data_IF_760382880811
#
_entry.id   IF_760382880811
#
_cell.length_a   1.000
_cell.length_b   1.000
_cell.length_c   1.000
_cell.angle_alpha   90.00
_cell.angle_beta   90.00
_cell.angle_gamma   90.00
#
_symmetry.space_group_name_H-M   'P 1'
#
loop_
_entity.id
_entity.type
_entity.pdbx_description
1 polymer ?
#
# COMPACT_ATOMS: atom_id res chain seq x y z
N UNK A 1 3.90 -2.76 14.28
CA UNK A 1 4.95 -2.54 12.77
C UNK A 1 5.72 -3.39 12.68
N UNK A 2 7.15 -3.89 13.58
CA UNK A 2 8.18 -4.53 13.47
C UNK A 2 8.35 -5.85 12.89
N UNK A 3 6.88 -6.63 13.29
CA UNK A 3 6.63 -8.20 12.80
C UNK A 3 6.48 -7.93 10.97
N UNK A 4 5.44 -6.84 10.60
CA UNK A 4 4.98 -6.93 9.62
C UNK A 4 6.25 -6.20 8.63
N UNK A 5 6.99 -5.11 8.90
CA UNK A 5 8.47 -5.08 7.92
C UNK A 5 9.96 -5.92 7.92
N UNK A 6 9.54 -7.18 9.59
CA UNK A 6 10.50 -8.10 9.07
C UNK A 6 10.31 -9.16 7.77
N UNK A 7 8.77 -9.27 7.76
CA UNK A 7 8.20 -10.08 6.61
C UNK A 7 8.62 -9.25 5.33
N UNK A 8 8.86 -8.18 5.35
CA UNK A 8 9.37 -7.49 3.71
C UNK A 8 10.18 -8.09 3.00
N UNK A 9 10.19 -7.81 1.11
CA UNK A 9 11.42 -8.19 0.71
C UNK A 9 12.05 -6.91 0.71
N UNK A 10 13.38 -7.51 0.07
CA UNK A 10 14.78 -6.30 -0.48
C UNK A 10 13.43 -5.24 -1.29
N UNK A 11 13.16 -5.22 -1.99
CA UNK A 11 12.29 -4.43 -2.81
C UNK A 11 11.47 -3.87 -2.15
N UNK A 12 10.70 -4.00 -1.14
CA UNK A 12 9.89 -3.46 0.26
C UNK A 12 10.36 -2.05 0.45
N UNK A 13 11.60 -2.67 1.33
CA UNK A 13 12.62 -1.77 1.62
C UNK A 13 12.94 -0.73 1.23
N UNK A 14 13.02 -0.53 -0.16
CA UNK A 14 13.88 -0.22 -1.38
C UNK A 14 12.86 1.14 -1.74
N UNK A 15 11.65 0.36 -1.74
CA UNK A 15 10.36 1.42 -1.89
C UNK A 15 10.12 2.04 -0.71
N UNK A 16 9.62 1.89 0.40
CA UNK A 16 9.60 2.38 1.49
C UNK A 16 10.90 3.62 1.60
N UNK A 17 12.24 3.29 1.57
CA UNK A 17 13.58 4.09 1.50
C UNK A 17 13.31 5.48 0.57
N UNK A 18 12.85 4.60 -0.34
CA UNK A 18 12.38 5.90 -1.63
C UNK A 18 11.47 6.69 -1.36
N UNK A 19 10.16 6.31 -0.99
CA UNK A 19 9.20 7.76 -0.38
C UNK A 19 9.85 8.13 0.73
N UNK A 20 10.22 7.47 1.83
CA UNK A 20 10.83 8.20 2.50
C UNK A 20 12.07 9.14 2.62
N UNK A 21 12.52 9.13 1.68
CA UNK A 21 13.62 9.79 1.14
C UNK A 21 13.16 11.48 0.58
N UNK A 22 13.80 12.18 1.06
CA UNK A 22 13.66 14.07 1.06
C UNK A 22 14.87 14.72 0.25
N UNK A 23 14.31 15.81 0.02
CA UNK A 23 15.33 16.61 -0.43
C UNK A 23 16.51 16.97 0.48
N UNK A 24 16.28 16.70 1.82
CA UNK A 24 17.04 17.17 3.07
C UNK A 24 17.99 15.59 3.61
N UNK A 25 16.90 14.74 3.40
CA UNK A 25 16.93 13.27 4.06
C UNK A 25 17.31 12.62 3.08
N UNK A 26 18.89 12.25 3.07
CA UNK A 26 19.18 11.62 1.86
C UNK A 26 18.99 9.37 1.85
N UNK A 27 18.53 9.12 3.58
CA UNK A 27 18.87 8.06 3.91
C UNK A 27 20.02 7.33 3.86
N UNK A 28 20.79 7.93 4.43
CA UNK A 28 22.44 7.38 3.78
C UNK A 28 22.37 5.88 4.76
N UNK A 29 22.19 5.70 5.87
CA UNK A 29 21.92 4.76 6.54
C UNK A 29 21.22 3.41 6.60
N UNK A 30 20.08 3.78 6.40
CA UNK A 30 18.70 3.02 5.66
C UNK A 30 19.42 2.51 4.27
N UNK A 31 19.92 3.14 3.39
CA UNK A 31 20.57 2.93 2.30
C UNK A 31 21.56 1.20 2.26
N UNK A 32 22.62 1.95 3.48
CA UNK A 32 23.86 0.98 3.69
C UNK A 32 23.52 -0.42 4.35
N UNK A 33 22.04 -0.12 5.67
CA UNK A 33 21.45 -1.23 5.90
C UNK A 33 20.91 -2.01 5.10
N UNK A 34 20.65 -1.56 3.85
CA UNK A 34 19.78 -2.48 2.72
C UNK A 34 20.67 -2.92 1.41
N UNK A 35 21.90 -2.67 1.55
CA UNK A 35 22.93 -2.86 0.71
C UNK A 35 23.60 -4.27 1.91
N UNK A 36 23.49 -4.37 2.84
CA UNK A 36 24.05 -5.14 4.20
C UNK A 36 22.57 -6.12 4.37
N UNK A 37 21.63 -6.04 3.88
CA UNK A 37 20.33 -7.01 4.43
C UNK A 37 20.46 -8.46 4.79
N UNK A 38 21.55 -8.87 4.08
CA UNK A 38 21.17 -10.48 4.50
C UNK A 38 22.24 -10.94 5.41
N UNK A 39 22.85 -9.72 6.13
CA UNK A 39 23.13 -10.10 7.79
C UNK A 39 21.99 -9.72 8.93
N UNK A 40 21.56 -10.79 9.63
CA UNK A 40 20.40 -10.57 10.35
C UNK A 40 20.90 -9.15 11.18
N UNK A 41 21.39 -8.80 11.98
CA UNK A 41 22.08 -7.00 12.80
C UNK A 41 21.81 -6.35 11.81
N UNK A 42 21.99 -6.63 10.70
CA UNK A 42 21.82 -5.33 9.42
C UNK A 42 20.01 -5.56 9.24
N UNK A 43 19.51 -6.36 9.02
CA UNK A 43 17.86 -6.70 8.67
C UNK A 43 17.55 -5.51 9.85
N UNK A 44 17.70 -6.22 11.24
CA UNK A 44 16.99 -5.67 12.50
C UNK A 44 16.98 -4.01 12.45
N UNK A 45 18.82 -3.92 12.36
CA UNK A 45 18.45 -2.40 12.12
C UNK A 45 17.86 -1.51 10.96
N UNK A 46 17.89 -2.15 10.06
CA UNK A 46 16.86 -1.61 8.77
C UNK A 46 15.72 -1.22 9.59
N UNK A 47 15.24 -2.42 9.72
CA UNK A 47 13.57 -2.52 10.39
C UNK A 47 13.23 -1.55 11.53
N UNK A 48 14.21 -1.43 12.21
CA UNK A 48 14.14 0.01 13.76
C UNK A 48 14.46 0.93 13.33
N UNK A 49 15.30 1.59 12.06
CA UNK A 49 15.29 2.49 11.79
C UNK A 49 14.21 3.01 10.89
N UNK A 50 13.17 2.17 9.63
CA UNK A 50 12.22 2.36 9.10
C UNK A 50 11.46 2.21 9.84
N UNK A 51 11.27 1.92 10.71
CA UNK A 51 9.98 2.57 11.92
C UNK A 51 9.75 3.73 12.81
N UNK A 52 11.21 3.92 13.05
CA UNK A 52 11.25 5.30 13.94
C UNK A 52 11.39 6.36 12.56
N UNK A 53 11.97 6.40 11.30
CA UNK A 53 11.13 7.31 10.44
C UNK A 53 9.81 7.69 10.24
N UNK A 54 9.18 6.45 10.19
CA UNK A 54 7.86 6.03 9.66
C UNK A 54 7.20 6.95 10.84
N UNK A 55 7.25 6.66 12.43
CA UNK A 55 6.73 6.90 13.08
C UNK A 55 7.17 8.20 13.49
N UNK A 56 7.99 9.00 13.02
CA UNK A 56 8.58 10.21 12.98
C UNK A 56 7.72 11.15 11.61
N UNK A 57 7.54 10.68 10.85
CA UNK A 57 6.43 11.02 9.65
C UNK A 57 5.15 11.22 10.01
N UNK A 58 4.64 10.15 11.11
CA UNK A 58 3.45 9.97 11.67
C UNK A 58 3.03 11.13 12.64
N UNK A 59 3.90 11.82 13.80
CA UNK A 59 4.10 12.71 14.30
C UNK A 59 3.53 13.97 13.79
N UNK A 60 3.12 15.17 14.80
CA UNK A 60 3.48 16.58 14.82
C UNK A 60 4.91 16.71 15.53
N UNK A 61 5.50 17.67 14.45
CA UNK A 61 7.05 18.19 14.96
C UNK A 61 6.84 18.72 16.40
N UNK A 62 5.71 19.21 16.95
CA UNK A 62 5.51 19.50 18.29
C UNK A 62 5.28 18.52 19.51
N UNK A 63 4.75 17.44 18.95
CA UNK A 63 4.24 16.33 19.47
C UNK A 63 5.11 15.26 19.79
N UNK A 64 6.42 15.15 18.99
CA UNK A 64 7.38 14.61 18.75
C UNK A 64 8.68 15.03 19.86
N UNK A 65 8.22 16.34 19.16
CA UNK A 65 10.00 17.13 20.14
C UNK A 65 9.18 16.95 21.94
N UNK A 66 8.31 17.49 22.23
CA UNK A 66 7.54 16.61 23.63
C UNK A 66 7.69 15.90 24.05
N UNK A 67 7.74 14.97 23.52
CA UNK A 67 7.72 13.29 23.94
C UNK A 67 9.33 12.73 24.64
N UNK A 68 10.00 13.63 23.33
CA UNK A 68 11.74 13.61 23.13
C UNK A 68 12.14 13.77 25.09
N UNK A 69 11.68 15.36 24.75
CA UNK A 69 11.86 16.15 26.42
C UNK A 69 11.52 15.59 27.46
N UNK A 70 10.52 14.61 27.06
CA UNK A 70 9.95 14.17 28.40
C UNK A 70 10.32 12.53 28.37
N UNK A 71 11.56 12.17 27.81
CA UNK A 71 11.95 11.02 27.80
C UNK A 71 10.91 9.56 27.59
N UNK A 72 9.77 9.73 26.42
CA UNK A 72 9.32 8.77 25.96
C UNK A 72 9.34 8.72 24.12
N UNK A 73 9.57 7.67 24.23
CA UNK A 73 9.24 7.13 22.63
C UNK A 73 8.72 8.15 21.79
N UNK A 74 9.80 9.31 20.92
CA UNK A 74 9.01 10.21 20.23
C UNK A 74 8.45 9.86 18.98
N UNK A 75 7.98 9.04 18.61
CA UNK A 75 7.26 8.57 17.24
C UNK A 75 5.90 8.29 17.67
N UNK A 76 4.88 8.54 16.78
CA UNK A 76 3.59 8.04 16.75
C UNK A 76 3.22 6.98 16.75
N UNK A 77 2.40 6.41 17.78
CA UNK A 77 2.19 4.78 17.73
C UNK A 77 1.69 4.88 16.41
N UNK A 78 1.66 3.00 15.93
CA UNK A 78 1.68 2.83 14.05
C UNK A 78 -0.04 2.84 14.26
N UNK A 79 -0.35 2.36 15.19
CA UNK A 79 -2.32 2.39 15.22
C UNK A 79 -2.71 3.56 15.08
N UNK A 80 -2.54 4.68 16.16
CA UNK A 80 -2.48 5.90 15.66
C UNK A 80 -2.22 6.39 14.31
N UNK A 81 -1.40 5.96 13.66
CA UNK A 81 -0.77 6.21 12.28
C UNK A 81 -1.58 6.05 11.50
N UNK A 82 -1.90 5.20 11.30
CA UNK A 82 -3.13 4.07 10.37
C UNK A 82 -4.33 4.35 10.54
N UNK A 83 -5.18 4.73 12.18
CA UNK A 83 -6.31 5.81 12.19
C UNK A 83 -6.39 7.10 11.70
N UNK A 84 -5.27 7.89 11.64
CA UNK A 84 -5.14 8.93 11.45
C UNK A 84 -5.41 9.45 9.54
N UNK A 85 -4.68 7.90 9.56
CA UNK A 85 -4.40 8.14 7.67
C UNK A 85 -5.96 7.82 7.04
N UNK A 86 -6.40 6.77 7.96
CA UNK A 86 -7.88 6.04 7.61
C UNK A 86 -8.62 7.62 7.61
N UNK A 87 -9.02 8.47 8.50
CA UNK A 87 -9.53 9.26 8.78
C UNK A 87 -9.85 9.98 8.11
N UNK A 88 -8.23 10.44 7.16
CA UNK A 88 -8.11 11.57 6.27
C UNK A 88 -8.52 10.74 4.89
N UNK A 89 -8.28 9.51 4.85
CA UNK A 89 -8.91 8.88 3.65
C UNK A 89 -10.76 8.62 3.46
N UNK A 90 -11.12 9.14 4.99
CA UNK A 90 -12.66 8.48 4.78
C UNK A 90 -13.22 7.23 4.94
N UNK A 91 -12.51 6.78 5.56
CA UNK A 91 -12.66 5.15 5.54
C UNK A 91 -12.90 5.22 6.92
N UNK A 92 -13.98 4.69 7.30
CA UNK A 92 -14.34 3.85 8.08
C UNK A 92 -13.87 2.34 8.75
N UNK A 93 -13.11 2.58 10.32
CA UNK A 93 -11.97 1.40 10.95
C UNK A 93 -13.12 0.94 11.40
N UNK A 94 -13.01 -0.28 11.63
CA UNK A 94 -13.78 -0.90 13.51
C UNK A 94 -12.56 -0.28 14.34
N UNK A 95 -13.11 -0.80 15.89
CA UNK A 95 -12.39 -0.22 16.95
C UNK A 95 -11.51 -0.94 17.40
N UNK A 96 -11.39 -1.95 16.91
CA UNK A 96 -10.82 -3.25 17.22
C UNK A 96 -9.99 -4.46 16.17
N UNK A 97 -8.97 -5.06 16.13
CA UNK A 97 -8.13 -5.56 15.33
C UNK A 97 -6.98 -5.35 15.63
N UNK A 98 -6.33 -6.06 14.74
CA UNK A 98 -4.80 -5.94 15.11
C UNK A 98 -4.31 -4.93 14.11
N UNK A 99 -3.10 -4.53 14.04
CA UNK A 99 -2.60 -3.41 13.34
C UNK A 99 -2.24 -3.99 11.77
N UNK A 100 -2.20 -4.96 11.94
CA UNK A 100 -2.29 -5.54 10.32
C UNK A 100 -3.25 -5.76 10.00
N UNK A 101 -4.63 -6.13 10.77
CA UNK A 101 -6.42 -5.90 9.88
C UNK A 101 -6.77 -4.84 9.94
N UNK A 102 -6.18 -3.76 10.81
CA UNK A 102 -6.73 -2.07 10.24
C UNK A 102 -5.96 -2.22 9.28
N UNK A 103 -4.41 -1.83 9.07
CA UNK A 103 -3.98 -1.78 7.40
C UNK A 103 -4.38 -2.23 6.35
N UNK A 104 -4.85 -3.75 6.32
CA UNK A 104 -6.01 -4.77 5.38
C UNK A 104 -6.94 -3.92 5.21
N UNK A 105 -7.87 -3.60 6.00
CA UNK A 105 -9.14 -3.35 5.96
C UNK A 105 -9.15 -1.74 4.98
N UNK A 106 -8.22 -0.75 5.73
CA UNK A 106 -7.97 0.70 5.25
C UNK A 106 -7.38 0.69 3.74
N UNK A 107 -6.74 -0.31 3.65
CA UNK A 107 -6.37 -0.61 2.23
C UNK A 107 -7.41 -1.09 0.48
N UNK A 108 -8.25 -2.23 1.65
CA UNK A 108 -8.88 -2.82 0.86
C UNK A 108 -10.31 -1.74 0.65
N UNK A 109 -10.67 -1.23 1.72
CA UNK A 109 -11.81 0.24 1.31
C UNK A 109 -11.18 1.49 0.55
N UNK A 110 -10.15 1.56 0.86
CA UNK A 110 -9.60 2.64 -0.04
C UNK A 110 -9.85 2.44 -1.59
N UNK A 111 -8.84 1.19 -1.91
CA UNK A 111 -8.94 1.00 -3.39
C UNK A 111 -10.65 1.01 -4.12
N UNK A 112 -11.38 0.14 -3.30
CA UNK A 112 -13.12 0.05 -3.23
C UNK A 112 -13.73 1.79 -3.16
N UNK A 113 -13.22 2.54 -2.33
CA UNK A 113 -14.34 3.84 -2.63
C UNK A 113 -13.04 4.75 -3.65
N UNK A 114 -12.00 4.35 -4.47
CA UNK A 114 -11.42 4.86 -4.95
C UNK A 114 -12.26 4.27 -6.61
N UNK A 115 -12.14 3.00 -6.69
CA UNK A 115 -12.97 2.21 -7.82
C UNK A 115 -14.14 3.05 -8.00
N UNK A 116 -14.86 3.07 -6.99
CA UNK A 116 -16.18 3.84 -7.45
C UNK A 116 -16.46 4.81 -8.04
N UNK A 117 -15.29 5.77 -7.39
CA UNK A 117 -15.24 7.14 -7.88
C UNK A 117 -14.93 7.18 -9.83
N UNK A 118 -14.19 6.10 -10.53
CA UNK A 118 -14.43 6.20 -11.44
C UNK A 118 -15.62 5.97 -12.52
N UNK A 119 -15.71 6.94 -14.16
CA UNK A 119 -16.39 6.39 -14.71
C UNK A 119 -16.84 4.98 -15.09
N UNK A 120 -18.02 4.59 -15.35
CA UNK A 120 -18.24 3.23 -15.93
C UNK A 120 -17.31 2.95 -16.52
N UNK A 121 -16.87 3.45 -17.84
CA UNK A 121 -15.97 2.96 -18.70
C UNK A 121 -14.75 2.83 -18.06
N UNK A 122 -14.03 3.65 -17.10
CA UNK A 122 -12.99 3.31 -16.76
C UNK A 122 -12.79 2.49 -15.34
N UNK A 123 -14.09 1.91 -14.88
CA UNK A 123 -13.94 0.48 -13.78
C UNK A 123 -14.19 -0.39 -14.84
N UNK A 124 -14.69 -0.47 -16.46
CA UNK A 124 -14.98 -1.84 -16.87
C UNK A 124 -13.96 -1.81 -17.53
N UNK A 125 -12.35 -0.93 -17.91
CA UNK A 125 -11.20 -0.96 -18.63
C UNK A 125 -10.71 -1.40 -17.53
N UNK A 126 -10.44 -1.26 -15.99
CA UNK A 126 -9.73 -1.73 -14.76
C UNK A 126 -10.22 -3.09 -14.95
N UNK A 127 -11.22 -3.46 -14.57
CA UNK A 127 -11.49 -5.05 -14.81
C UNK A 127 -10.97 -5.64 -16.05
N UNK A 128 -11.51 -5.35 -17.30
CA UNK A 128 -11.14 -5.92 -18.20
C UNK A 128 -9.63 -6.34 -18.51
N UNK A 129 -8.85 -5.26 -17.89
CA UNK A 129 -7.54 -5.41 -17.90
C UNK A 129 -6.40 -6.57 -17.11
N UNK A 130 -7.46 -6.62 -15.53
CA UNK A 130 -7.34 -7.99 -14.91
C UNK A 130 -7.83 -8.87 -15.53
N UNK A 131 -7.98 -9.09 -16.72
CA UNK A 131 -8.53 -10.48 -16.96
C UNK A 131 -10.10 -11.18 -17.29
N UNK A 132 -10.84 -9.62 -16.35
CA UNK A 132 -12.49 -10.13 -15.98
C UNK A 132 -13.04 -9.65 -18.06
N UNK A 133 -14.03 -11.28 -17.98
CA UNK A 133 -14.57 -10.91 -19.80
C UNK A 133 -15.52 -10.00 -19.45
N UNK A 134 -15.83 -8.67 -20.93
CA UNK A 134 -16.60 -7.67 -20.77
C UNK A 134 -18.13 -7.45 -20.43
N UNK A 135 -18.43 -9.02 -20.66
CA UNK A 135 -19.91 -9.18 -20.25
C UNK A 135 -20.03 -9.66 -18.99
N UNK A 136 -19.18 -10.38 -18.37
CA UNK A 136 -18.98 -9.90 -16.44
C UNK A 136 -18.69 -9.21 -16.07
N UNK A 137 -17.75 -8.50 -16.54
CA UNK A 137 -17.92 -7.09 -15.91
C UNK A 137 -18.83 -6.30 -15.78
N UNK A 138 -19.68 -5.82 -16.89
CA UNK A 138 -21.04 -5.27 -17.45
C UNK A 138 -21.88 -5.85 -16.72
N UNK A 139 -22.13 -6.93 -16.38
CA UNK A 139 -23.32 -7.53 -15.80
C UNK A 139 -22.56 -7.24 -14.13
N UNK A 140 -21.48 -7.45 -13.60
CA UNK A 140 -21.38 -6.63 -12.39
C UNK A 140 -21.44 -5.57 -11.98
N UNK A 141 -20.93 -4.68 -12.98
CA UNK A 141 -21.22 -3.16 -12.63
C UNK A 141 -22.92 -2.76 -12.69
N UNK A 142 -23.48 -3.44 -13.74
CA UNK A 142 -25.30 -2.66 -13.36
C UNK A 142 -25.68 -3.83 -12.16
N UNK A 143 -25.46 -5.24 -11.61
CA UNK A 143 -26.03 -5.57 -10.10
C UNK A 143 -25.22 -4.83 -9.08
N UNK A 144 -24.11 -4.17 -8.69
CA UNK A 144 -23.47 -3.71 -7.93
C UNK A 144 -24.70 -2.21 -7.56
N UNK A 145 -25.42 -1.60 -8.63
CA UNK A 145 -25.21 -0.38 -8.30
C UNK A 145 -24.85 0.83 -7.46
N UNK A 146 -23.65 0.79 -8.19
CA UNK A 146 -22.91 1.72 -7.34
C UNK A 146 -22.19 1.46 -5.98
N UNK A 147 -22.99 0.02 -5.32
CA UNK A 147 -22.42 -0.08 -4.24
C UNK A 147 -21.42 -1.24 -4.38
N UNK A 148 -20.12 -0.57 -4.23
CA UNK A 148 -19.12 -1.64 -4.26
C UNK A 148 -18.30 -1.47 -2.67
N UNK A 149 -18.00 -3.36 -2.17
CA UNK A 149 -17.32 -3.16 -1.08
C UNK A 149 -16.33 -4.81 -1.38
N UNK A 150 -15.63 -4.90 -0.33
CA UNK A 150 -14.24 -5.71 -1.06
C UNK A 150 -14.63 -7.09 -0.86
N UNK A 151 -15.91 -7.27 0.23
CA UNK A 151 -16.30 -8.91 -0.10
C UNK A 151 -16.96 -9.20 -1.03
N UNK A 152 -17.89 -7.88 -1.70
CA UNK A 152 -18.82 -8.44 -2.57
C UNK A 152 -18.20 -8.49 -3.90
N UNK A 153 -16.82 -7.48 -4.18
CA UNK A 153 -15.89 -8.07 -5.35
C UNK A 153 -15.28 -9.25 -5.11
N UNK A 154 -14.93 -9.58 -4.01
CA UNK A 154 -14.88 -10.64 -3.62
C UNK A 154 -15.43 -12.21 -3.75
N UNK A 155 -16.50 -12.16 -3.81
CA UNK A 155 -17.27 -13.02 -4.06
C UNK A 155 -17.93 -13.02 -5.45
N UNK A 156 -17.27 -11.93 -6.68
CA UNK A 156 -18.00 -11.60 -7.88
C UNK A 156 -16.88 -12.16 -8.56
N UNK A 157 -15.41 -12.07 -8.09
CA UNK A 157 -14.30 -12.43 -9.64
C UNK A 157 -12.99 -12.60 -8.82
N UNK A 158 -13.18 -13.13 -7.27
CA UNK A 158 -12.37 -14.26 -7.02
C UNK A 158 -11.38 -13.39 -6.04
N UNK A 159 -10.01 -14.11 -5.24
CA UNK A 159 -9.04 -13.78 -4.25
C UNK A 159 -8.31 -12.75 -5.30
N UNK A 160 -8.07 -13.28 -6.26
CA UNK A 160 -6.59 -12.72 -6.73
C UNK A 160 -7.29 -12.08 -7.95
N UNK A 161 -7.94 -11.62 -8.25
CA UNK A 161 -8.52 -10.34 -9.25
C UNK A 161 -9.02 -9.11 -8.40
N UNK A 162 -9.23 -9.50 -7.18
CA UNK A 162 -9.86 -8.41 -6.25
C UNK A 162 -8.28 -8.04 -5.80
N UNK A 163 -7.41 -8.77 -5.42
CA UNK A 163 -5.82 -8.34 -4.74
C UNK A 163 -5.38 -7.45 -6.57
N UNK A 164 -5.51 -7.69 -7.58
CA UNK A 164 -4.84 -7.02 -8.81
C UNK A 164 -5.77 -5.82 -8.82
N UNK A 165 -7.38 -5.75 -8.23
CA UNK A 165 -7.80 -4.52 -8.58
C UNK A 165 -7.41 -3.34 -7.55
N UNK A 166 -7.31 -4.08 -6.44
CA UNK A 166 -6.45 -3.23 -4.98
C UNK A 166 -5.34 -1.93 -5.59
N UNK A 167 -4.69 -3.45 -5.90
CA UNK A 167 -3.03 -3.07 -6.03
C UNK A 167 -3.10 -2.07 -7.71
N UNK A 168 -3.91 -1.82 -8.34
CA UNK A 168 -4.01 -0.95 -9.75
C UNK A 168 -4.29 0.10 -9.11
N UNK A 169 -5.35 -0.11 -8.49
CA UNK A 169 -6.07 1.34 -8.38
C UNK A 169 -5.39 1.85 -7.40
N UNK A 170 -4.73 1.31 -6.36
CA UNK A 170 -3.71 2.20 -4.92
C UNK A 170 -2.28 2.97 -5.93
N UNK A 171 -2.01 1.74 -6.98
CA UNK A 171 -0.25 2.13 -7.78
C UNK A 171 -1.02 3.22 -8.27
N UNK A 172 -1.61 3.63 -9.31
CA UNK A 172 -2.94 4.51 -9.92
C UNK A 172 -2.46 5.85 -9.03
N UNK A 173 -3.64 5.63 -7.93
CA UNK A 173 -3.90 6.90 -7.11
C UNK A 173 -2.25 7.31 -6.05
N UNK A 174 -1.73 6.30 -5.62
CA UNK A 174 -0.05 6.85 -4.99
C UNK A 174 0.79 7.15 -5.99
N UNK A 175 0.52 7.15 -7.37
CA UNK A 175 1.46 7.40 -8.29
C UNK A 175 0.92 9.33 -8.71
N UNK A 176 -0.14 9.30 -8.74
CA UNK A 176 -1.06 11.01 -8.61
C UNK A 176 -0.22 11.48 -7.58
N UNK A 177 0.01 10.95 -6.05
CA UNK A 177 0.52 11.41 -4.87
C UNK A 177 2.30 11.70 -4.72
N UNK A 178 2.71 11.04 -5.52
CA UNK A 178 4.47 11.22 -5.34
C UNK A 178 4.39 11.71 -6.75
N UNK A 179 3.83 12.01 -7.90
CA UNK A 179 4.05 12.57 -8.73
C UNK A 179 4.62 11.05 -10.20
N UNK A 180 3.90 11.21 -11.31
CA UNK A 180 3.81 9.98 -12.61
C UNK A 180 5.37 10.04 -12.26
N UNK A 181 6.51 11.02 -12.51
CA UNK A 181 8.10 10.76 -12.83
C UNK A 181 8.74 9.75 -12.24
N UNK A 182 8.15 9.87 -10.45
CA UNK A 182 8.79 9.14 -9.62
C UNK A 182 7.72 7.66 -9.38
N UNK A 183 6.75 7.60 -9.97
CA UNK A 183 6.13 6.48 -10.17
C UNK A 183 6.53 5.77 -10.86
N UNK A 184 6.54 6.11 -12.32
CA UNK A 184 6.97 5.67 -12.96
C UNK A 184 8.51 4.74 -12.62
N UNK A 185 9.34 5.61 -12.59
CA UNK A 185 11.20 5.12 -11.88
C UNK A 185 10.87 4.05 -10.79
N UNK A 186 9.89 4.28 -9.46
CA UNK A 186 9.52 3.44 -8.43
C UNK A 186 9.01 2.07 -9.48
N UNK A 187 8.03 2.12 -9.85
CA UNK A 187 7.56 1.05 -10.45
C UNK A 187 8.39 0.27 -11.39
N UNK A 188 8.71 0.68 -12.36
CA UNK A 188 10.13 0.21 -12.87
C UNK A 188 11.03 -0.66 -12.42
N UNK A 189 11.43 -0.04 -11.41
CA UNK A 189 12.03 -0.42 -10.51
C UNK A 189 12.11 -1.50 -9.77
N UNK A 190 10.64 -1.48 -9.25
CA UNK A 190 9.85 -2.65 -8.14
C UNK A 190 10.11 -4.08 -9.94
N UNK A 191 8.95 -3.71 -10.51
CA UNK A 191 8.83 -4.39 -11.79
C UNK A 191 10.02 -5.41 -12.45
N UNK A 192 10.86 -4.53 -12.40
CA UNK A 192 12.39 -5.09 -13.30
C UNK A 192 13.12 -6.07 -12.16
N UNK A 193 12.48 -6.34 -11.00
CA UNK A 193 12.81 -7.12 -9.81
C UNK A 193 11.94 -8.32 -9.77
N UNK A 194 10.38 -8.02 -9.59
CA UNK A 194 9.25 -8.53 -9.03
C UNK A 194 8.82 -10.16 -9.64
N UNK A 195 8.55 -11.40 -9.41
CA UNK A 195 8.17 -12.62 -9.49
C UNK A 195 7.22 -12.51 -10.97
N UNK A 196 6.84 -13.07 -11.67
CA UNK A 196 6.20 -13.68 -12.52
C UNK A 196 4.57 -12.86 -12.78
N UNK A 197 3.97 -12.46 -11.45
CA UNK A 197 2.64 -12.15 -11.18
C UNK A 197 2.81 -10.64 -11.41
N UNK A 198 3.75 -9.87 -11.58
CA UNK A 198 3.90 -8.42 -12.13
C UNK A 198 3.37 -8.77 -13.26
N UNK A 199 3.32 -9.45 -14.34
CA UNK A 199 3.33 -9.55 -15.78
C UNK A 199 1.36 -8.72 -16.17
N UNK A 200 0.91 -8.97 -14.95
CA UNK A 200 -0.74 -8.37 -15.39
C UNK A 200 -0.89 -7.22 -14.90
N UNK A 201 0.29 -6.04 -14.57
CA UNK A 201 -0.27 -4.50 -14.42
C UNK A 201 0.57 -3.82 -15.99
N UNK A 202 -0.35 -3.87 -16.45
CA UNK A 202 -0.60 -3.49 -17.84
C UNK A 202 -0.07 -1.87 -17.76
N UNK A 203 1.29 -1.42 -18.59
CA UNK A 203 1.12 -0.46 -18.19
C UNK A 203 0.54 1.15 -18.59
N UNK A 204 -0.92 0.49 -19.22
CA UNK A 204 -1.76 1.46 -19.40
C UNK A 204 -2.78 1.16 -18.55
N UNK A 205 -3.23 0.39 -17.76
CA UNK A 205 -3.68 -0.24 -16.45
C UNK A 205 -3.84 1.62 -15.49
N UNK A 206 -2.51 1.61 -14.77
CA UNK A 206 -2.64 2.44 -14.24
C UNK A 206 -2.39 3.88 -14.63
N UNK A 207 -2.25 4.25 -15.96
CA UNK A 207 -2.22 5.93 -16.46
C UNK A 207 -3.62 6.42 -16.84
N UNK A 208 -4.50 5.39 -16.42
CA UNK A 208 -6.49 5.65 -16.28
C UNK A 208 -6.63 5.97 -14.79
N UNK A 209 -5.95 5.59 -13.95
CA UNK A 209 -6.20 5.89 -12.51
C UNK A 209 -5.71 7.43 -12.51
N UNK A 210 -4.97 7.97 -13.42
CA UNK A 210 -4.76 9.42 -13.06
C UNK A 210 -5.86 10.69 -13.14
N UNK A 211 -7.34 10.62 -13.35
CA UNK A 211 -8.35 10.83 -12.95
C UNK A 211 -9.03 10.53 -11.58
N UNK A 212 -8.55 11.63 -10.56
CA UNK A 212 -9.22 12.76 -10.30
C UNK A 212 -8.96 13.42 -9.39
N UNK A 213 -9.27 14.70 -8.76
CA UNK A 213 -9.59 15.65 -7.32
C UNK A 213 -8.19 16.16 -6.99
N UNK A 214 -8.41 17.45 -6.89
CA UNK A 214 -7.30 18.67 -5.95
C UNK A 214 -7.16 18.37 -4.52
N UNK A 215 -6.69 16.96 -4.21
CA UNK A 215 -6.25 17.39 -2.88
C UNK A 215 -5.49 18.31 -2.50
N UNK A 216 -5.66 19.32 -1.01
CA UNK A 216 -5.01 20.21 -0.70
C UNK A 216 -4.34 19.07 0.25
N UNK A 217 -3.32 18.65 -0.02
CA UNK A 217 -2.07 17.82 0.85
C UNK A 217 -1.58 18.85 1.62
N UNK A 218 -2.51 19.31 3.15
CA UNK A 218 -2.16 20.62 3.72
C UNK A 218 -0.80 19.91 4.35
N UNK A 219 -0.23 19.07 4.24
CA UNK A 219 1.07 18.94 4.87
C UNK A 219 1.57 18.06 4.44
N UNK A 220 3.19 18.30 4.51
CA UNK A 220 4.29 17.50 3.68
C UNK A 220 4.36 15.96 3.70
N UNK A 221 4.55 16.14 5.54
CA UNK A 221 4.26 14.48 6.40
C UNK A 221 2.71 13.26 5.59
N UNK A 222 1.82 14.32 4.91
CA UNK A 222 0.47 12.91 4.55
C UNK A 222 1.19 12.64 3.47
N UNK A 223 1.63 13.08 2.32
CA UNK A 223 2.33 13.26 1.13
C UNK A 223 3.08 11.75 1.42
N UNK A 224 4.05 11.55 2.21
CA UNK A 224 4.51 10.36 2.54
C UNK A 224 4.19 9.44 3.27
N UNK A 225 3.37 9.39 4.46
CA UNK A 225 2.48 8.67 5.52
C UNK A 225 1.36 7.88 4.58
N UNK A 226 0.74 8.63 3.65
CA UNK A 226 -0.26 8.03 3.22
C UNK A 226 0.20 7.09 1.88
N UNK A 227 1.03 7.45 1.18
CA UNK A 227 2.16 6.33 0.17
C UNK A 227 2.18 5.04 1.05
N UNK A 228 3.25 5.44 2.11
CA UNK A 228 3.63 4.29 3.11
C UNK A 228 2.50 3.00 3.73
N UNK A 229 1.39 3.91 4.10
CA UNK A 229 0.58 3.18 4.56
C UNK A 229 -0.30 2.24 3.68
N UNK A 230 -0.49 2.58 2.73
CA UNK A 230 -1.31 1.99 1.71
C UNK A 230 -0.33 1.37 1.15
N UNK A 231 1.33 1.25 0.96
CA UNK A 231 2.19 0.01 0.56
C UNK A 231 1.99 -0.72 1.33
N UNK A 232 2.34 -0.38 2.63
CA UNK A 232 2.73 -1.61 3.54
C UNK A 232 1.59 -2.69 3.60
N UNK A 233 -0.12 -1.91 3.84
CA UNK A 233 -0.98 -2.81 3.67
C UNK A 233 -1.97 -3.15 2.41
N UNK A 234 -0.71 -3.04 1.20
CA UNK A 234 -0.81 -3.86 0.08
C UNK A 234 0.06 -4.93 0.27
N UNK A 235 1.41 -5.06 1.00
CA UNK A 235 2.72 -5.98 1.39
C UNK A 235 1.70 -6.96 2.25
N UNK A 236 1.10 -6.23 2.91
CA UNK A 236 0.47 -7.59 4.20
C UNK A 236 -0.69 -8.55 2.99
N UNK A 237 -1.20 -7.67 2.15
CA UNK A 237 -1.92 -8.70 1.17
C UNK A 237 -1.41 -9.36 0.64
N UNK A 238 -0.63 -9.14 -0.01
CA UNK A 238 0.38 -9.86 -0.83
C UNK A 238 1.36 -10.72 -0.24
N UNK A 239 1.77 -10.83 1.37
CA UNK A 239 2.52 -11.62 1.95
C UNK A 239 0.93 -12.91 2.79
N UNK A 240 -0.15 -12.00 3.04
CA UNK A 240 -0.92 -13.22 3.09
C UNK A 240 -1.44 -14.39 2.48
N UNK A 241 -1.98 -13.78 0.68
CA UNK A 241 -2.03 -14.58 -0.24
C UNK A 241 -0.71 -15.38 -0.93
N UNK A 242 0.41 -15.16 -0.46
CA UNK A 242 1.65 -16.42 -0.41
C UNK A 242 1.60 -17.26 0.35
N UNK A 243 1.38 -16.92 1.54
CA UNK A 243 1.07 -18.04 2.73
C UNK A 243 -0.29 -19.19 2.26
N UNK A 244 -1.37 -18.48 1.85
CA UNK A 244 -2.36 -19.48 1.30
C UNK A 244 -1.92 -20.10 0.44
N UNK A 245 -0.97 -19.55 -0.35
CA UNK A 245 -0.63 -20.20 -1.62
C UNK A 245 0.21 -21.51 -1.26
N UNK A 246 1.24 -21.34 -0.74
CA UNK A 246 2.36 -22.27 0.13
C UNK A 246 1.22 -23.31 0.64
N UNK A 247 0.28 -22.85 1.95
CA UNK A 247 -0.80 -23.80 2.62
C UNK A 247 -1.77 -25.01 1.30
N UNK A 248 -1.74 -24.19 0.16
CA UNK A 248 -2.22 -25.54 -0.43
C UNK A 248 -1.43 -26.62 -1.36
N UNK A 249 -0.61 -26.02 -1.71
CA UNK A 249 0.86 -26.75 -2.19
C UNK A 249 1.72 -28.16 -1.42
N UNK A 250 1.72 -27.43 0.06
CA UNK A 250 2.01 -28.67 0.99
C UNK A 250 0.85 -29.74 1.35
N UNK A 251 0.00 -29.22 1.16
CA UNK A 251 -1.59 -30.23 1.12
C UNK A 251 -1.66 -31.26 0.02
N UNK A 252 -1.35 -30.72 -1.77
CA UNK A 252 -1.48 -31.22 -2.23
C UNK A 252 -0.07 -32.38 -2.88
N UNK A 253 0.99 -32.10 -2.38
CA UNK A 253 2.53 -33.00 -1.95
C UNK A 253 2.18 -34.81 -1.48
N UNK A 254 3.10 -35.23 -2.19
CA UNK A 254 2.65 -37.01 -2.74
C UNK A 254 2.06 -37.73 -1.79
#
# INVERSE_FOLDING_TARGET
>A
MQELLLELSQEDYAYLIHIIQGPFDRCTSLKRHLEEIDSPDHHVALCEELEKKIRYLGSSDLAYQFRRVVGKEPGADFRYIIRDTARFLKIPLADRGTERDLLIRMVQEHAVDVFSKYTQAEQLQILESLGIERKRAVAFLKKAGGIFAAPVLLQAFGTLVVQGLIKTVLFGWTARLIGVKLATSLFAFLFARVPWWAHTIIPGAWAISIGLTTLDLQGPARRKTVPILLYLGLSCIRLDAEKDQRSVDENEGP
#
